data_IF_355112784563
#
_entry.id   IF_355112784563
#
_cell.length_a   1.000
_cell.length_b   1.000
_cell.length_c   1.000
_cell.angle_alpha   90.00
_cell.angle_beta   90.00
_cell.angle_gamma   90.00
#
_symmetry.space_group_name_H-M   'P 1'
#
loop_
_entity.id
_entity.type
_entity.pdbx_description
1 polymer ?
#
# COMPACT_ATOMS: atom_id res chain seq x y z
N UNK A 1 -17.22 11.81 -64.53
CA UNK A 1 -17.61 10.53 -63.97
C UNK A 1 -18.36 11.62 -62.80
N UNK A 2 -19.83 11.93 -62.60
CA UNK A 2 -20.49 13.18 -61.68
C UNK A 2 -20.72 12.43 -60.94
N UNK A 3 -20.77 13.94 -59.84
CA UNK A 3 -21.49 14.44 -58.44
C UNK A 3 -22.07 13.71 -57.27
N UNK A 4 -21.19 13.25 -56.42
CA UNK A 4 -22.18 12.92 -55.10
C UNK A 4 -22.78 14.16 -54.97
N UNK A 5 -24.39 13.82 -54.42
CA UNK A 5 -25.09 14.93 -53.73
C UNK A 5 -26.61 13.67 -53.55
N UNK A 6 -26.53 13.65 -52.48
CA UNK A 6 -28.22 13.33 -51.64
C UNK A 6 -27.55 12.48 -50.66
N UNK A 7 -27.78 13.29 -49.36
CA UNK A 7 -27.98 12.42 -48.13
C UNK A 7 -28.15 13.54 -46.98
N UNK A 8 -28.31 14.71 -47.06
CA UNK A 8 -28.14 15.94 -45.66
C UNK A 8 -29.52 16.07 -45.62
N UNK A 9 -30.82 15.28 -46.56
CA UNK A 9 -32.22 16.03 -45.93
C UNK A 9 -32.78 15.21 -44.77
N UNK A 10 -32.27 13.93 -44.51
CA UNK A 10 -32.83 13.19 -43.38
C UNK A 10 -33.36 13.38 -42.25
N UNK A 11 -31.90 14.34 -41.43
CA UNK A 11 -31.39 14.53 -39.79
C UNK A 11 -32.00 15.88 -39.59
N UNK A 12 -32.48 16.88 -40.48
CA UNK A 12 -33.20 18.29 -40.02
C UNK A 12 -34.54 18.32 -39.14
N UNK A 13 -35.72 16.85 -40.06
CA UNK A 13 -36.83 17.17 -39.66
C UNK A 13 -37.20 16.11 -38.21
N UNK A 14 -36.25 15.30 -37.86
CA UNK A 14 -35.79 14.74 -36.30
C UNK A 14 -35.71 15.71 -35.55
N UNK A 15 -34.34 16.42 -35.56
CA UNK A 15 -34.45 17.51 -34.51
C UNK A 15 -35.66 18.35 -33.67
N UNK A 16 -36.67 18.92 -35.14
CA UNK A 16 -37.46 19.78 -34.73
C UNK A 16 -38.67 19.16 -33.70
N UNK A 17 -38.85 18.41 -33.96
CA UNK A 17 -39.94 17.25 -33.58
C UNK A 17 -39.68 17.01 -31.96
N UNK A 18 -39.03 16.81 -31.34
CA UNK A 18 -37.97 16.43 -30.21
C UNK A 18 -37.95 18.07 -29.19
N UNK A 19 -37.49 19.13 -30.14
CA UNK A 19 -37.73 20.29 -29.46
C UNK A 19 -38.90 20.90 -29.19
N UNK A 20 -40.10 20.57 -29.79
CA UNK A 20 -41.27 21.01 -29.72
C UNK A 20 -41.81 20.38 -28.13
N UNK A 21 -41.96 18.98 -28.13
CA UNK A 21 -42.39 18.21 -27.29
C UNK A 21 -42.41 18.46 -25.64
N UNK A 22 -40.77 18.82 -25.52
CA UNK A 22 -39.91 20.05 -24.32
C UNK A 22 -40.64 20.81 -23.66
N UNK A 23 -40.89 21.82 -24.68
CA UNK A 23 -41.18 22.77 -24.16
C UNK A 23 -42.99 23.10 -23.69
N UNK A 24 -43.60 22.03 -24.82
CA UNK A 24 -45.28 22.32 -24.08
C UNK A 24 -45.85 21.59 -22.58
N UNK A 25 -44.47 20.60 -21.90
CA UNK A 25 -45.19 20.10 -20.79
C UNK A 25 -44.74 20.81 -20.11
N UNK A 26 -44.18 22.03 -19.91
CA UNK A 26 -43.73 22.99 -19.01
C UNK A 26 -44.85 23.80 -18.80
N UNK A 27 -46.01 24.06 -19.57
CA UNK A 27 -46.71 24.97 -19.16
C UNK A 27 -48.33 24.22 -19.13
N UNK A 28 -48.51 23.12 -18.45
CA UNK A 28 -49.86 22.24 -18.53
C UNK A 28 -49.78 21.98 -16.73
N UNK A 29 -48.75 21.81 -16.20
CA UNK A 29 -48.20 20.89 -14.97
C UNK A 29 -47.89 22.47 -13.55
N UNK A 30 -48.23 23.18 -12.93
CA UNK A 30 -47.24 24.13 -12.34
C UNK A 30 -47.37 23.57 -10.80
N UNK A 31 -47.70 22.33 -10.62
CA UNK A 31 -47.17 21.60 -9.18
C UNK A 31 -46.16 20.46 -8.96
N UNK A 32 -45.51 20.27 -10.13
CA UNK A 32 -44.82 18.76 -10.10
C UNK A 32 -43.31 19.57 -10.08
N UNK A 33 -43.02 19.69 -8.32
CA UNK A 33 -41.79 19.76 -7.86
C UNK A 33 -41.00 18.55 -8.59
N UNK A 34 -40.55 18.52 -9.63
CA UNK A 34 -38.93 17.80 -9.90
C UNK A 34 -38.39 17.28 -8.97
N UNK A 35 -37.85 16.61 -8.12
CA UNK A 35 -36.94 16.15 -7.46
C UNK A 35 -35.77 17.00 -7.81
N UNK A 36 -35.04 17.66 -7.21
CA UNK A 36 -33.46 18.28 -7.48
C UNK A 36 -32.44 17.21 -7.10
N UNK A 37 -32.47 16.18 -8.10
CA UNK A 37 -31.91 16.01 -8.82
C UNK A 37 -30.76 16.41 -8.79
N UNK A 38 -29.75 17.49 -8.61
CA UNK A 38 -28.40 18.40 -8.03
C UNK A 38 -27.93 16.64 -9.07
N UNK A 39 -27.61 16.69 -9.87
CA UNK A 39 -26.43 16.38 -10.81
C UNK A 39 -25.38 16.79 -10.25
N UNK A 40 -24.98 16.82 -9.41
CA UNK A 40 -23.70 17.84 -9.30
C UNK A 40 -23.20 17.52 -8.50
N UNK A 41 -23.28 16.28 -7.46
CA UNK A 41 -22.22 15.96 -6.61
C UNK A 41 -21.72 14.54 -7.14
N UNK A 42 -20.70 14.96 -7.98
CA UNK A 42 -20.06 13.63 -8.09
C UNK A 42 -18.82 13.91 -7.03
N UNK A 43 -18.82 13.18 -6.32
CA UNK A 43 -17.77 13.25 -5.39
C UNK A 43 -16.43 12.88 -5.49
N UNK A 44 -15.95 13.72 -6.07
CA UNK A 44 -14.73 14.17 -6.59
C UNK A 44 -13.38 13.65 -5.78
N UNK A 45 -13.12 12.22 -6.28
CA UNK A 45 -12.21 11.22 -5.21
C UNK A 45 -10.44 12.33 -5.70
N UNK A 46 -10.43 12.21 -4.53
CA UNK A 46 -8.28 12.42 -4.82
C UNK A 46 -7.68 11.20 -4.35
N UNK A 47 -7.14 11.07 -4.81
CA UNK A 47 -5.90 9.99 -4.32
C UNK A 47 -4.53 10.21 -3.77
N UNK A 48 -4.78 10.28 -1.92
CA UNK A 48 -3.64 10.53 -1.65
C UNK A 48 -2.70 9.11 -1.47
N UNK A 49 -1.32 9.48 -1.63
CA UNK A 49 -0.13 8.46 -1.13
C UNK A 49 0.40 8.89 -0.34
N UNK A 50 0.32 7.91 1.01
CA UNK A 50 1.33 7.92 2.23
C UNK A 50 2.53 7.10 1.80
N UNK A 51 3.96 8.07 2.40
CA UNK A 51 5.60 6.99 1.86
C UNK A 51 5.51 7.46 2.62
N UNK A 52 6.27 6.42 4.12
CA UNK A 52 7.43 5.89 5.20
C UNK A 52 8.31 6.03 4.93
N UNK A 53 9.27 6.51 4.84
CA UNK A 53 10.43 6.30 4.76
C UNK A 53 11.70 5.43 6.09
N UNK A 54 11.79 4.86 6.50
CA UNK A 54 12.66 3.71 7.52
C UNK A 54 13.98 4.29 7.71
N UNK A 55 14.95 4.74 8.44
CA UNK A 55 16.41 5.17 7.82
C UNK A 55 16.92 4.13 8.01
N UNK A 56 16.56 3.34 9.00
CA UNK A 56 17.37 2.46 9.71
C UNK A 56 17.60 1.04 8.31
N UNK A 57 17.11 1.00 7.96
CA UNK A 57 16.75 0.13 6.95
C UNK A 57 16.49 0.58 5.58
N UNK A 58 16.37 1.91 5.03
CA UNK A 58 16.22 2.54 4.46
C UNK A 58 15.25 1.76 3.21
N UNK A 59 13.98 1.27 4.11
CA UNK A 59 12.95 0.70 3.68
C UNK A 59 11.94 2.12 3.27
N UNK A 60 10.97 1.78 2.65
CA UNK A 60 9.85 2.40 2.31
C UNK A 60 8.52 1.75 2.13
N UNK A 61 7.49 1.91 3.03
CA UNK A 61 5.99 1.29 3.11
C UNK A 61 5.06 2.54 2.34
N UNK A 62 4.83 2.43 1.51
CA UNK A 62 3.42 2.95 0.49
C UNK A 62 1.97 2.64 0.98
N UNK A 63 1.00 3.45 1.55
CA UNK A 63 -0.14 3.41 1.13
C UNK A 63 -0.56 4.38 0.40
N UNK A 64 -2.54 4.06 -0.39
CA UNK A 64 -2.31 4.73 -1.27
C UNK A 64 -3.83 4.51 -0.47
N UNK A 65 -4.74 5.61 -0.69
CA UNK A 65 -6.00 5.89 0.02
C UNK A 65 -6.61 6.89 -1.09
N UNK A 66 -8.05 6.48 -1.14
CA UNK A 66 -8.63 7.37 -2.26
C UNK A 66 -9.73 8.11 -1.37
N UNK A 67 -9.64 9.68 -1.66
CA UNK A 67 -10.22 10.60 -0.37
C UNK A 67 -11.40 11.52 -1.27
N UNK A 68 -12.35 11.52 -0.59
CA UNK A 68 -13.65 12.78 -0.93
C UNK A 68 -12.95 13.87 -0.57
N UNK A 69 -12.74 14.81 -2.11
CA UNK A 69 -12.34 16.33 -2.16
C UNK A 69 -12.76 16.95 -0.88
N UNK A 70 -14.48 17.00 -0.70
CA UNK A 70 -14.93 17.73 1.16
C UNK A 70 -14.09 17.27 2.67
N UNK A 71 -13.59 15.90 2.04
CA UNK A 71 -12.88 15.67 3.36
C UNK A 71 -11.31 16.17 3.30
N UNK A 72 -10.79 16.37 2.06
CA UNK A 72 -9.22 16.40 1.98
C UNK A 72 -8.64 17.56 3.33
N UNK A 73 -9.43 18.83 3.48
CA UNK A 73 -8.77 19.85 4.13
C UNK A 73 -9.03 19.01 5.49
N UNK A 74 -10.37 18.54 5.75
CA UNK A 74 -10.23 17.81 7.34
C UNK A 74 -8.79 17.06 7.61
N UNK A 75 -8.54 15.97 6.50
CA UNK A 75 -7.65 15.04 6.23
C UNK A 75 -6.24 16.35 6.50
N UNK A 76 -5.74 16.81 6.02
CA UNK A 76 -4.93 17.36 5.29
C UNK A 76 -4.36 18.56 6.96
N UNK A 77 -5.89 19.11 7.52
CA UNK A 77 -5.52 19.35 8.89
C UNK A 77 -4.90 18.97 10.13
N UNK A 78 -5.89 17.34 10.19
CA UNK A 78 -5.72 16.35 10.88
C UNK A 78 -4.43 15.70 10.89
N UNK A 79 -3.43 15.99 9.35
CA UNK A 79 -1.69 15.21 9.18
C UNK A 79 -0.59 16.47 10.42
N UNK A 80 -0.78 16.27 11.73
CA UNK A 80 0.16 17.05 12.21
C UNK A 80 1.35 16.74 12.36
N UNK A 81 2.36 17.26 13.22
CA UNK A 81 3.73 16.84 13.19
C UNK A 81 4.13 15.53 12.93
N UNK A 82 5.22 15.57 11.78
CA UNK A 82 5.96 14.36 11.35
C UNK A 82 5.85 14.01 9.96
N UNK A 83 4.12 14.61 8.87
CA UNK A 83 4.57 14.32 7.95
C UNK A 83 4.95 15.55 7.18
N UNK A 84 6.31 15.58 6.53
CA UNK A 84 7.68 16.22 6.21
C UNK A 84 7.79 17.10 4.45
N UNK A 85 6.72 16.19 3.63
CA UNK A 85 6.50 16.94 2.29
C UNK A 85 5.46 16.50 1.70
N UNK A 86 4.81 17.51 1.16
CA UNK A 86 3.34 17.38 0.51
C UNK A 86 3.50 17.69 -1.35
N UNK A 87 3.72 17.00 -1.51
CA UNK A 87 3.88 16.84 -3.43
C UNK A 87 2.63 16.60 -4.37
N UNK A 88 2.40 17.81 -5.00
CA UNK A 88 0.86 17.27 -5.90
C UNK A 88 1.71 17.16 -7.21
N UNK A 89 1.38 15.67 -7.38
CA UNK A 89 2.00 14.97 -8.95
C UNK A 89 0.86 14.24 -9.40
N UNK A 90 0.46 14.73 -10.84
CA UNK A 90 -0.39 13.99 -11.89
C UNK A 90 -2.43 14.12 -11.20
N UNK A 91 -2.58 15.04 -10.04
CA UNK A 91 -4.07 14.99 -9.82
C UNK A 91 -3.60 14.24 -8.30
N UNK A 92 -2.35 13.93 -7.62
CA UNK A 92 -2.46 13.03 -6.54
C UNK A 92 -1.46 13.90 -5.93
N UNK A 93 -2.34 13.42 -4.35
CA UNK A 93 -1.05 14.05 -3.12
C UNK A 93 -0.17 12.94 -2.54
N UNK A 94 0.71 13.46 -2.67
CA UNK A 94 2.15 12.19 -2.30
C UNK A 94 2.48 12.67 -0.78
N UNK A 95 2.03 12.12 0.45
CA UNK A 95 2.86 12.49 1.60
C UNK A 95 3.86 11.58 2.33
N UNK A 96 4.85 12.29 2.47
CA UNK A 96 6.42 11.40 2.70
C UNK A 96 6.80 11.80 4.45
N UNK A 97 6.53 10.91 5.49
CA UNK A 97 7.44 10.95 6.09
C UNK A 97 8.57 9.88 6.49
N UNK A 98 9.42 10.41 7.21
CA UNK A 98 10.91 9.50 7.39
C UNK A 98 10.88 9.48 9.23
N UNK A 99 11.18 7.71 9.32
CA UNK A 99 10.71 7.61 10.80
C UNK A 99 12.42 7.31 10.52
N UNK A 100 12.90 7.35 11.77
CA UNK A 100 14.72 6.98 12.64
C UNK A 100 14.20 5.67 13.22
N UNK A 101 13.60 4.91 12.18
CA UNK A 101 13.43 3.37 13.29
C UNK A 101 13.71 2.37 11.90
N UNK A 102 13.58 0.76 12.51
CA UNK A 102 12.93 -0.09 11.86
C UNK A 102 11.84 -0.34 10.88
N UNK A 103 11.50 -1.09 9.74
CA UNK A 103 10.72 -0.74 9.06
C UNK A 103 9.88 -2.28 9.98
N UNK A 104 8.39 -3.06 9.36
CA UNK A 104 7.90 -3.86 10.42
C UNK A 104 8.13 -5.08 10.35
N UNK A 105 8.86 -5.38 9.11
CA UNK A 105 9.89 -6.70 9.11
C UNK A 105 10.99 -6.78 9.74
N UNK A 106 11.83 -5.83 9.81
CA UNK A 106 12.87 -5.75 10.03
C UNK A 106 12.90 -5.24 11.77
N UNK A 107 12.01 -4.78 12.43
CA UNK A 107 11.07 -4.81 13.77
C UNK A 107 10.92 -5.99 14.41
N UNK A 108 10.24 -6.68 13.91
CA UNK A 108 8.52 -7.94 14.57
C UNK A 108 9.65 -8.85 14.05
N UNK A 109 10.50 -9.20 13.24
CA UNK A 109 11.00 -10.85 12.77
C UNK A 109 12.46 -11.21 12.71
N UNK A 110 12.56 -12.61 13.36
CA UNK A 110 13.86 -12.32 13.31
C UNK A 110 13.95 -14.12 12.29
N UNK A 111 14.78 -14.28 11.19
CA UNK A 111 15.07 -15.48 10.89
C UNK A 111 16.66 -16.00 11.50
N UNK A 112 16.30 -17.19 11.57
CA UNK A 112 17.66 -18.21 12.17
C UNK A 112 17.69 -19.52 10.94
N UNK A 113 19.12 -19.28 10.32
CA UNK A 113 19.29 -20.02 9.20
C UNK A 113 20.62 -20.65 8.75
N UNK A 114 20.70 -21.50 8.40
CA UNK A 114 21.97 -21.89 7.95
C UNK A 114 22.37 -20.70 6.78
N UNK A 115 23.87 -19.72 6.76
CA UNK A 115 24.47 -19.06 6.04
C UNK A 115 25.63 -19.62 5.65
N UNK A 116 26.45 -19.44 4.88
CA UNK A 116 27.93 -20.02 4.52
C UNK A 116 28.10 -20.96 5.43
N UNK A 117 27.82 -21.79 5.73
CA UNK A 117 28.17 -23.20 6.58
C UNK A 117 28.24 -23.09 7.77
N UNK A 118 27.47 -22.11 8.33
CA UNK A 118 27.05 -21.89 9.80
C UNK A 118 25.78 -21.24 10.01
N UNK A 119 25.14 -21.65 11.40
CA UNK A 119 23.63 -20.89 11.80
C UNK A 119 24.06 -19.27 12.13
N UNK A 120 23.33 -18.48 11.50
CA UNK A 120 23.16 -17.25 11.72
C UNK A 120 21.78 -16.48 11.75
N UNK A 121 21.40 -15.83 12.58
CA UNK A 121 20.54 -15.26 12.86
C UNK A 121 20.41 -13.67 12.21
N UNK A 122 19.09 -13.60 11.28
CA UNK A 122 19.01 -12.36 10.46
C UNK A 122 17.96 -11.39 10.95
N UNK A 123 18.20 -10.35 11.20
CA UNK A 123 16.84 -9.04 11.24
C UNK A 123 16.07 -9.34 9.72
N UNK A 124 14.59 -9.12 10.63
CA UNK A 124 13.57 -9.41 9.34
C UNK A 124 13.48 -11.22 8.86
N UNK A 125 12.80 -10.98 8.03
CA UNK A 125 11.93 -12.60 7.17
C UNK A 125 12.78 -12.54 6.32
N UNK A 126 13.80 -12.04 5.89
CA UNK A 126 14.41 -12.50 4.38
C UNK A 126 16.23 -12.77 4.69
N UNK A 127 17.09 -13.71 4.42
CA UNK A 127 18.31 -13.82 4.44
C UNK A 127 19.05 -12.63 4.08
N UNK A 128 19.69 -11.33 4.21
CA UNK A 128 20.27 -10.10 4.07
C UNK A 128 21.46 -10.05 4.78
N UNK A 129 22.50 -9.80 3.77
CA UNK A 129 24.00 -9.59 5.00
C UNK A 129 23.74 -8.86 5.77
N UNK A 130 23.38 -7.21 4.96
CA UNK A 130 23.23 -6.16 5.82
C UNK A 130 22.50 -6.24 7.35
N UNK A 131 22.04 -7.40 7.59
CA UNK A 131 21.31 -7.25 8.48
C UNK A 131 21.42 -8.83 9.32
N UNK A 132 22.45 -8.90 9.37
CA UNK A 132 22.87 -9.75 10.19
C UNK A 132 23.22 -9.56 11.41
N UNK A 133 22.17 -10.27 12.35
CA UNK A 133 22.43 -9.70 14.18
C UNK A 133 23.60 -10.76 14.94
N UNK A 134 23.77 -11.77 14.29
CA UNK A 134 24.96 -12.55 14.94
C UNK A 134 25.21 -14.11 14.18
N UNK A 135 26.16 -14.42 14.03
CA UNK A 135 26.56 -15.68 13.10
C UNK A 135 27.30 -16.50 14.47
N UNK A 136 26.76 -17.83 14.65
CA UNK A 136 26.98 -18.85 15.39
C UNK A 136 28.47 -19.90 14.88
N UNK A 137 29.61 -19.67 14.92
CA UNK A 137 30.74 -20.37 14.72
C UNK A 137 30.78 -21.48 15.07
N UNK A 138 30.12 -21.83 16.25
CA UNK A 138 30.26 -22.87 16.92
C UNK A 138 29.36 -23.66 16.17
N UNK A 139 28.11 -23.57 15.50
CA UNK A 139 27.16 -24.32 14.45
C UNK A 139 27.24 -24.00 13.79
N UNK A 140 28.26 -25.04 13.28
CA UNK A 140 28.89 -25.36 11.57
C UNK A 140 27.86 -26.84 11.24
N UNK A 141 27.47 -26.59 9.91
CA UNK A 141 26.69 -27.38 9.27
C UNK A 141 26.74 -29.14 9.45
N UNK A 142 28.20 -29.04 9.65
CA UNK A 142 28.85 -30.09 9.63
C UNK A 142 28.88 -30.77 11.08
N UNK A 143 28.33 -30.28 11.80
CA UNK A 143 28.46 -30.63 13.57
C UNK A 143 27.14 -30.86 13.45
N UNK A 144 25.96 -30.60 13.04
CA UNK A 144 24.84 -30.93 13.71
C UNK A 144 24.27 -32.42 13.00
N UNK A 145 24.05 -32.75 14.04
CA UNK A 145 23.75 -34.28 13.82
C UNK A 145 22.02 -34.60 13.35
N UNK A 146 21.18 -33.88 13.86
CA UNK A 146 20.21 -34.00 13.89
C UNK A 146 19.33 -33.90 12.59
N UNK A 147 19.36 -34.59 11.60
CA UNK A 147 18.72 -33.78 9.76
C UNK A 147 17.60 -33.29 10.16
N UNK A 148 16.80 -33.88 11.21
CA UNK A 148 15.05 -32.51 11.00
C UNK A 148 15.38 -31.16 10.83
N UNK A 149 16.41 -30.71 12.58
CA UNK A 149 17.39 -29.76 12.91
C UNK A 149 17.83 -28.84 11.75
N UNK A 150 18.75 -29.60 10.97
CA UNK A 150 19.58 -29.78 9.86
C UNK A 150 18.51 -28.96 8.73
N UNK A 151 17.87 -29.69 7.80
CA UNK A 151 16.51 -29.03 7.24
C UNK A 151 15.41 -27.89 8.01
N UNK A 152 15.34 -27.96 8.62
CA UNK A 152 14.82 -26.66 9.45
C UNK A 152 15.09 -25.19 9.36
N UNK A 153 16.64 -25.33 9.59
CA UNK A 153 17.78 -24.35 9.80
C UNK A 153 18.66 -24.35 7.88
N UNK A 154 17.94 -24.69 7.01
CA UNK A 154 18.11 -24.49 5.68
C UNK A 154 16.99 -24.11 5.31
N UNK A 155 15.86 -24.70 5.20
CA UNK A 155 14.98 -23.75 5.07
C UNK A 155 14.58 -22.20 6.12
N UNK A 156 15.25 -22.02 7.02
CA UNK A 156 14.83 -21.03 7.53
C UNK A 156 14.04 -20.79 8.89
N UNK A 157 14.33 -20.47 10.33
CA UNK A 157 13.32 -20.82 11.27
C UNK A 157 13.42 -19.13 11.34
N UNK A 158 11.69 -18.90 11.17
CA UNK A 158 11.38 -17.48 11.33
C UNK A 158 10.20 -17.54 12.73
N UNK A 159 11.23 -16.28 13.33
CA UNK A 159 10.36 -15.80 14.68
C UNK A 159 9.93 -14.66 14.33
N UNK A 160 8.67 -14.32 14.88
CA UNK A 160 8.06 -13.15 15.52
C UNK A 160 7.22 -12.88 16.73
N UNK A 161 7.50 -11.52 16.50
CA UNK A 161 7.05 -10.74 18.18
C UNK A 161 6.73 -9.63 17.93
N UNK A 162 5.37 -9.12 18.18
CA UNK A 162 5.30 -7.87 18.61
C UNK A 162 6.06 -6.62 19.35
N UNK A 163 6.80 -7.52 20.26
CA UNK A 163 7.70 -6.72 21.57
C UNK A 163 9.07 -7.31 20.72
N UNK A 164 10.25 -6.25 20.34
CA UNK A 164 11.55 -6.79 19.82
C UNK A 164 12.73 -7.04 20.65
N UNK A 165 12.17 -6.61 21.98
CA UNK A 165 13.15 -7.06 23.03
C UNK A 165 12.80 -8.52 23.29
N UNK A 166 11.71 -9.34 23.27
CA UNK A 166 11.54 -10.75 23.57
C UNK A 166 12.13 -11.96 22.52
N UNK A 167 11.96 -10.92 21.09
CA UNK A 167 12.71 -11.83 19.89
C UNK A 167 14.16 -12.24 20.32
N UNK A 168 14.98 -11.34 21.08
CA UNK A 168 16.35 -11.93 21.48
C UNK A 168 16.08 -12.90 22.13
N UNK A 169 15.27 -13.06 22.88
CA UNK A 169 15.31 -13.91 24.10
C UNK A 169 14.66 -15.09 23.27
N UNK A 170 13.57 -15.39 22.57
CA UNK A 170 13.57 -16.47 21.56
C UNK A 170 14.39 -16.91 20.94
N UNK A 171 15.05 -16.10 20.19
CA UNK A 171 16.40 -16.73 19.72
C UNK A 171 17.30 -17.73 20.71
N UNK A 172 17.74 -17.11 21.45
CA UNK A 172 18.50 -17.81 22.59
C UNK A 172 17.82 -19.31 22.61
N UNK A 173 16.66 -18.73 23.32
CA UNK A 173 15.84 -20.77 23.59
C UNK A 173 15.99 -21.36 22.30
N UNK A 174 15.51 -20.58 21.45
CA UNK A 174 15.48 -21.88 19.86
C UNK A 174 17.05 -22.27 20.04
N UNK A 175 18.06 -21.38 20.22
CA UNK A 175 19.65 -22.02 19.72
C UNK A 175 19.80 -22.90 20.89
N UNK A 176 19.44 -22.77 22.04
CA UNK A 176 19.76 -23.35 22.97
C UNK A 176 19.12 -25.23 23.23
N UNK A 177 18.12 -25.47 22.58
CA UNK A 177 17.33 -26.39 21.84
C UNK A 177 18.28 -27.10 20.87
N UNK A 178 18.85 -26.33 20.23
CA UNK A 178 20.02 -27.08 19.77
C UNK A 178 21.01 -28.00 20.07
N UNK A 179 21.66 -27.44 21.21
CA UNK A 179 22.77 -27.73 21.64
C UNK A 179 22.48 -29.36 22.71
N UNK A 180 21.44 -29.24 22.78
CA UNK A 180 21.02 -30.64 23.83
C UNK A 180 20.28 -31.75 22.64
#
# INVERSE_FOLDING_TARGET
MELNRFGAKKKHLLALVLAAGLLLGRYLFPGWKFPDNDPGAQASMVQVIYVTKYSKCNDTATITKDVGKDQLDSLLASLSEGWAAMEERDGKLELVRVINDWCPNHNHYRLIKLHRGHVVVFRGQDPDDRFIIRGYREFEESLIEHSQTLEQLRQGILLFDEDPEYLDMLVRSYLEGITD
#
